data_IF_141653233705
#
_entry.id   IF_141653233705
#
_cell.length_a   1.000
_cell.length_b   1.000
_cell.length_c   1.000
_cell.angle_alpha   90.00
_cell.angle_beta   90.00
_cell.angle_gamma   90.00
#
_symmetry.space_group_name_H-M   'P 1'
#
loop_
_entity.id
_entity.type
_entity.pdbx_description
1 polymer ?
#
# COMPACT_ATOMS: atom_id res chain seq x y z
N UNK A 1 -23.83 -19.22 15.56
CA UNK A 1 -23.16 -18.32 14.72
C UNK A 1 -24.38 -17.89 13.33
N UNK A 2 -23.97 -16.60 13.37
CA UNK A 2 -24.46 -15.86 12.22
C UNK A 2 -23.79 -15.86 11.03
N UNK A 3 -24.61 -16.41 9.49
CA UNK A 3 -24.07 -15.99 8.40
C UNK A 3 -23.27 -14.82 8.25
N UNK A 4 -22.35 -14.10 7.33
CA UNK A 4 -22.09 -13.25 7.49
C UNK A 4 -23.52 -11.82 6.00
N UNK A 5 -24.12 -12.49 5.49
CA UNK A 5 -25.51 -11.84 5.08
C UNK A 5 -26.68 -11.46 6.39
N UNK A 6 -26.41 -12.04 7.35
CA UNK A 6 -27.27 -11.87 8.23
C UNK A 6 -26.79 -10.95 9.66
N UNK A 7 -25.47 -10.60 9.24
CA UNK A 7 -24.81 -9.72 10.78
C UNK A 7 -25.74 -7.85 10.35
N UNK A 8 -25.42 -7.80 11.52
CA UNK A 8 -26.30 -6.16 11.60
C UNK A 8 -24.93 -5.07 12.11
N UNK A 9 -25.44 -4.00 12.26
CA UNK A 9 -24.57 -2.99 12.60
C UNK A 9 -24.50 -3.47 14.14
N UNK A 10 -25.29 -3.71 15.32
CA UNK A 10 -24.95 -4.13 15.97
C UNK A 10 -23.46 -5.31 16.92
N UNK A 11 -24.07 -6.27 15.40
CA UNK A 11 -22.89 -7.23 15.87
C UNK A 11 -21.49 -6.88 15.46
N UNK A 12 -20.86 -5.35 14.49
CA UNK A 12 -20.21 -4.95 13.92
C UNK A 12 -19.53 -4.13 15.54
N UNK A 13 -20.15 -3.45 16.04
CA UNK A 13 -20.43 -3.33 17.55
C UNK A 13 -19.71 -4.28 18.49
N UNK A 14 -20.79 -5.07 18.58
CA UNK A 14 -20.21 -6.07 19.35
C UNK A 14 -18.84 -7.05 19.56
N UNK A 15 -18.12 -6.98 18.22
CA UNK A 15 -16.86 -7.88 17.34
C UNK A 15 -15.77 -7.10 17.43
N UNK A 16 -16.25 -5.81 17.63
CA UNK A 16 -14.84 -4.32 17.50
C UNK A 16 -13.59 -4.50 18.15
N UNK A 17 -13.70 -4.99 19.47
CA UNK A 17 -12.57 -5.58 20.39
C UNK A 17 -11.41 -6.80 19.84
N UNK A 18 -12.41 -8.08 19.59
CA UNK A 18 -12.05 -9.34 18.90
C UNK A 18 -11.15 -8.64 17.35
N UNK A 19 -11.89 -8.07 16.68
CA UNK A 19 -11.74 -7.97 14.80
C UNK A 19 -10.05 -6.71 15.64
N UNK A 20 -10.06 -5.96 16.83
CA UNK A 20 -8.80 -5.02 17.15
C UNK A 20 -7.96 -5.70 17.66
N UNK A 21 -7.70 -7.04 18.11
CA UNK A 21 -6.69 -7.69 18.84
C UNK A 21 -6.37 -8.57 17.45
N UNK A 22 -6.88 -9.02 16.62
CA UNK A 22 -6.19 -9.59 15.52
C UNK A 22 -5.77 -8.63 14.31
N UNK A 23 -6.33 -7.69 14.22
CA UNK A 23 -5.48 -6.29 13.97
C UNK A 23 -4.15 -5.88 14.00
N UNK A 24 -4.43 -5.28 15.41
CA UNK A 24 -2.72 -5.02 16.31
C UNK A 24 -1.47 -6.24 16.09
N UNK A 25 -2.19 -7.49 15.48
CA UNK A 25 -0.77 -9.00 15.35
C UNK A 25 -0.62 -8.32 13.68
N UNK A 26 -1.45 -7.64 12.74
CA UNK A 26 -0.92 -7.00 11.54
C UNK A 26 0.71 -6.23 11.76
N UNK A 27 1.08 -6.59 11.34
CA UNK A 27 2.71 -5.68 11.21
C UNK A 27 2.61 -5.01 9.71
N UNK A 28 2.24 -5.36 8.33
CA UNK A 28 1.96 -4.53 7.66
C UNK A 28 0.68 -4.69 6.80
N UNK A 29 0.82 -3.62 6.02
CA UNK A 29 -0.84 -3.17 5.13
C UNK A 29 -0.15 -3.32 3.63
N UNK A 30 -0.83 -3.60 2.37
CA UNK A 30 -0.27 -3.85 1.02
C UNK A 30 -1.78 -2.91 0.14
N UNK A 31 -0.92 -1.99 -0.79
CA UNK A 31 -2.15 -0.94 -1.40
C UNK A 31 -2.97 -2.21 -1.83
N UNK A 32 -2.14 -3.75 -2.54
CA UNK A 32 -2.81 -4.49 -3.36
C UNK A 32 -2.46 -6.03 -2.89
N UNK A 33 -3.24 -6.75 -3.27
CA UNK A 33 -2.95 -8.17 -2.89
C UNK A 33 -1.37 -8.77 -3.72
N UNK A 34 -1.76 -8.41 -4.83
CA UNK A 34 -0.17 -8.59 -5.87
C UNK A 34 0.81 -7.80 -5.18
N UNK A 35 0.93 -6.19 -4.54
CA UNK A 35 2.54 -5.67 -3.88
C UNK A 35 2.50 -7.03 -2.82
N UNK A 36 1.84 -7.18 -1.87
CA UNK A 36 1.93 -7.86 -0.51
C UNK A 36 2.47 -9.32 -1.14
N UNK A 37 2.14 -9.91 -2.00
CA UNK A 37 2.48 -11.08 -2.47
C UNK A 37 4.43 -10.75 -2.80
N UNK A 38 4.48 -9.63 -3.77
CA UNK A 38 5.19 -9.89 -4.60
C UNK A 38 6.42 -8.95 -3.40
N UNK A 39 6.42 -8.30 -2.25
CA UNK A 39 7.43 -7.96 -1.46
C UNK A 39 7.10 -8.73 -0.22
N UNK A 40 6.39 -9.93 0.03
CA UNK A 40 6.56 -11.48 0.27
C UNK A 40 7.63 -12.36 -0.06
N UNK A 41 8.10 -12.04 -1.34
CA UNK A 41 8.63 -12.81 -2.27
C UNK A 41 10.36 -12.45 -2.20
N UNK A 42 9.88 -11.35 -2.52
CA UNK A 42 10.98 -10.27 -2.78
C UNK A 42 12.70 -9.86 -1.08
N UNK A 43 11.89 -9.52 -0.10
CA UNK A 43 11.55 -10.09 1.02
C UNK A 43 12.16 -10.82 2.19
N UNK A 44 11.13 -11.77 1.66
CA UNK A 44 11.65 -13.33 2.38
C UNK A 44 10.40 -13.49 4.01
N UNK A 45 10.35 -14.14 4.39
CA UNK A 45 9.55 -14.94 5.75
C UNK A 45 9.89 -13.83 6.74
N UNK A 46 10.96 -13.34 6.93
CA UNK A 46 11.31 -12.26 8.00
C UNK A 46 10.68 -11.05 7.83
N UNK A 47 10.21 -10.47 6.23
CA UNK A 47 9.44 -9.77 6.63
C UNK A 47 8.03 -9.53 6.89
N UNK A 48 7.37 -10.46 5.94
CA UNK A 48 5.69 -11.25 5.99
C UNK A 48 5.87 -13.03 5.93
N UNK A 49 5.68 -13.47 7.45
CA UNK A 49 5.74 -15.24 7.05
C UNK A 49 3.85 -15.79 6.80
N UNK A 50 3.41 -14.59 7.14
CA UNK A 50 1.50 -15.28 6.38
C UNK A 50 1.05 -13.76 5.69
N UNK A 51 0.87 -14.31 4.62
CA UNK A 51 -0.12 -12.73 4.10
C UNK A 51 -1.52 -13.00 4.04
N UNK A 52 -2.79 -12.46 3.52
CA UNK A 52 -4.03 -12.86 2.67
C UNK A 52 -3.19 -11.66 1.36
N UNK A 53 -3.94 -12.89 0.73
CA UNK A 53 -3.90 -12.82 -1.07
C UNK A 53 -4.48 -13.29 -1.88
N UNK A 54 -4.74 -13.22 -2.91
CA UNK A 54 -5.38 -14.29 -4.03
C UNK A 54 -4.54 -15.56 -4.13
N UNK A 55 -5.24 -16.74 -4.23
CA UNK A 55 -4.76 -18.08 -4.30
C UNK A 55 -3.30 -18.18 -5.91
N UNK A 56 -4.89 -17.60 -7.17
CA UNK A 56 -3.65 -16.97 -8.23
C UNK A 56 -2.54 -16.17 -8.14
N UNK A 57 -2.00 -15.65 -6.58
CA UNK A 57 -0.48 -15.26 -6.48
C UNK A 57 0.26 -16.12 -5.79
N UNK A 58 0.16 -17.16 -5.08
CA UNK A 58 0.58 -18.40 -4.77
C UNK A 58 1.37 -19.15 -5.45
N UNK A 59 0.59 -19.17 -6.33
CA UNK A 59 1.05 -20.11 -7.64
C UNK A 59 2.14 -18.98 -8.63
N UNK A 60 1.72 -17.47 -8.91
CA UNK A 60 2.60 -16.98 -9.49
C UNK A 60 4.09 -17.10 -8.22
N UNK A 61 3.75 -16.37 -7.25
CA UNK A 61 5.22 -16.14 -6.41
C UNK A 61 5.80 -17.95 -6.40
N UNK A 62 5.29 -18.84 -6.17
CA UNK A 62 5.64 -20.65 -6.70
C UNK A 62 6.45 -21.23 -7.73
N UNK A 63 5.59 -20.30 -9.24
CA UNK A 63 5.83 -20.62 -10.62
C UNK A 63 7.28 -19.58 -11.04
N UNK A 64 7.68 -18.81 -10.34
CA UNK A 64 9.05 -17.85 -10.28
C UNK A 64 10.31 -18.51 -9.49
N UNK A 65 9.65 -18.99 -8.24
CA UNK A 65 10.83 -19.47 -7.16
C UNK A 65 11.53 -20.46 -7.90
N UNK A 66 13.38 -20.17 -8.18
CA UNK A 66 14.43 -21.11 -7.93
C UNK A 66 14.25 -22.62 -6.95
N UNK A 67 14.74 -23.36 -7.22
CA UNK A 67 14.91 -24.46 -6.22
C UNK A 67 15.42 -24.12 -4.99
N UNK A 68 15.80 -23.51 -4.78
CA UNK A 68 16.57 -22.91 -3.22
C UNK A 68 15.70 -21.61 -2.59
N UNK A 69 14.64 -20.88 -3.42
CA UNK A 69 13.74 -20.18 -2.85
C UNK A 69 12.62 -20.69 -1.93
N UNK A 70 12.38 -19.91 -0.93
CA UNK A 70 11.30 -20.24 0.09
C UNK A 70 9.90 -20.59 -0.75
N UNK A 71 8.97 -21.74 -0.71
CA UNK A 71 7.97 -22.29 -1.35
C UNK A 71 6.19 -21.54 -0.59
N UNK A 72 5.38 -20.94 -0.51
CA UNK A 72 4.69 -20.57 -0.39
C UNK A 72 3.05 -21.33 -0.72
N UNK A 73 2.97 -21.72 0.38
CA UNK A 73 1.59 -22.56 0.86
C UNK A 73 0.16 -22.01 0.73
N UNK A 74 -0.91 -21.64 0.04
CA UNK A 74 -2.16 -21.64 0.32
C UNK A 74 -2.81 -22.27 1.58
N UNK A 75 -3.16 -21.69 2.53
CA UNK A 75 -4.16 -22.34 3.54
C UNK A 75 -5.34 -21.18 3.39
N UNK A 76 -6.55 -22.25 3.30
CA UNK A 76 -8.13 -21.83 3.17
C UNK A 76 -8.71 -21.89 4.77
N UNK A 77 -8.85 -21.23 4.88
CA UNK A 77 -9.88 -20.66 5.68
C UNK A 77 -10.91 -21.40 5.42
N UNK A 78 -11.62 -22.00 6.71
CA UNK A 78 -13.23 -22.63 6.65
C UNK A 78 -14.38 -21.68 5.99
N UNK A 79 -13.86 -20.98 6.79
CA UNK A 79 -14.95 -19.29 6.18
C UNK A 79 -14.01 -18.34 5.19
N UNK A 80 -14.73 -18.19 3.99
CA UNK A 80 -13.96 -17.03 3.32
C UNK A 80 -14.93 -16.58 2.34
N UNK A 81 -14.30 -15.38 2.00
CA UNK A 81 -15.04 -14.88 0.55
C UNK A 81 -14.07 -14.84 -1.11
N UNK A 82 -14.81 -15.41 -1.70
CA UNK A 82 -14.50 -15.84 -2.94
C UNK A 82 -14.60 -14.75 -3.83
N UNK A 83 -13.27 -13.93 -5.12
CA UNK A 83 -14.19 -12.95 -5.78
C UNK A 83 -13.63 -13.37 -7.31
N UNK A 84 -15.21 -13.18 -7.70
CA UNK A 84 -15.15 -13.45 -9.25
C UNK A 84 -14.96 -12.57 -10.15
N UNK A 85 -14.11 -12.53 -10.82
CA UNK A 85 -14.25 -11.86 -12.16
C UNK A 85 -15.29 -11.28 -13.09
N UNK A 86 -16.15 -10.44 -13.11
CA UNK A 86 -17.04 -10.54 -13.79
C UNK A 86 -17.11 -9.35 -14.51
N UNK A 87 -17.27 -8.96 -16.10
CA UNK A 87 -17.24 -8.63 -17.02
C UNK A 87 -18.89 -7.80 -17.13
N UNK A 88 -19.01 -6.46 -17.14
CA UNK A 88 -20.40 -5.96 -16.96
C UNK A 88 -20.73 -4.90 -17.91
N UNK A 89 -22.07 -4.77 -18.76
CA UNK A 89 -22.25 -4.52 -19.92
C UNK A 89 -22.82 -3.04 -18.90
N UNK A 90 -22.65 -1.87 -19.14
CA UNK A 90 -24.21 -0.87 -18.35
C UNK A 90 -25.02 -0.90 -19.42
N UNK A 91 -26.28 -0.50 -18.75
CA UNK A 91 -27.10 0.03 -19.89
C UNK A 91 -27.52 1.19 -20.10
N UNK A 92 -26.37 2.43 -20.08
CA UNK A 92 -26.67 3.56 -19.96
C UNK A 92 -26.60 4.09 -21.72
N UNK A 93 -27.27 5.40 -21.43
CA UNK A 93 -27.31 6.25 -22.70
C UNK A 93 -26.65 6.66 -23.55
N UNK A 94 -25.41 6.72 -23.19
CA UNK A 94 -24.25 6.74 -23.61
C UNK A 94 -23.54 5.80 -24.63
N UNK A 95 -24.09 4.47 -24.84
CA UNK A 95 -23.59 3.13 -25.02
C UNK A 95 -24.51 3.37 -26.42
N UNK A 96 -23.65 3.35 -27.46
CA UNK A 96 -24.30 3.17 -28.75
C UNK A 96 -24.24 1.42 -28.96
N UNK A 97 -25.50 1.65 -29.74
CA UNK A 97 -25.97 -0.27 -30.01
C UNK A 97 -24.67 -1.18 -30.80
N UNK A 98 -23.69 -0.45 -31.33
CA UNK A 98 -22.42 -1.08 -32.09
C UNK A 98 -21.56 -1.34 -30.74
N UNK A 99 -21.69 -0.28 -29.72
CA UNK A 99 -20.40 -0.61 -28.67
C UNK A 99 -20.75 -1.87 -27.97
N UNK A 100 -22.33 -1.70 -27.74
CA UNK A 100 -22.58 -3.13 -27.05
C UNK A 100 -22.56 -4.70 -27.45
N UNK A 101 -22.79 -4.36 -28.86
CA UNK A 101 -22.19 -5.45 -29.84
C UNK A 101 -21.33 -5.87 -29.69
N UNK A 102 -20.34 -4.96 -30.01
CA UNK A 102 -18.98 -5.74 -29.66
C UNK A 102 -18.44 -5.87 -27.83
N UNK A 103 -18.88 -5.55 -27.38
CA UNK A 103 -18.60 -6.00 -25.76
C UNK A 103 -19.63 -7.34 -25.59
N UNK A 104 -20.41 -7.70 -25.99
CA UNK A 104 -20.98 -8.92 -25.98
C UNK A 104 -20.14 -9.88 -26.74
N UNK A 105 -19.69 -9.70 -28.07
CA UNK A 105 -18.71 -10.86 -28.18
C UNK A 105 -17.29 -10.45 -27.85
N UNK A 106 -17.20 -9.42 -27.23
CA UNK A 106 -15.50 -9.53 -26.21
C UNK A 106 -16.28 -10.84 -24.92
N UNK A 107 -17.65 -10.14 -24.32
CA UNK A 107 -17.92 -11.13 -23.37
C UNK A 107 -17.96 -12.77 -23.77
N UNK A 108 -18.49 -12.71 -24.74
CA UNK A 108 -18.88 -14.41 -25.34
C UNK A 108 -17.48 -14.79 -26.06
N UNK A 109 -16.40 -14.26 -26.61
CA UNK A 109 -15.04 -14.61 -26.73
C UNK A 109 -13.98 -15.11 -25.37
N UNK A 110 -14.22 -14.35 -24.34
CA UNK A 110 -13.62 -14.78 -23.20
C UNK A 110 -14.45 -15.83 -22.21
N UNK A 111 -15.85 -16.42 -22.41
CA UNK A 111 -16.58 -17.19 -22.27
C UNK A 111 -15.68 -18.42 -22.72
N UNK A 112 -15.69 -18.77 -23.92
CA UNK A 112 -15.23 -19.56 -24.53
C UNK A 112 -14.16 -20.99 -23.91
N UNK A 113 -13.91 -22.37 -23.71
CA UNK A 113 -13.05 -22.87 -22.91
C UNK A 113 -11.91 -23.02 -23.57
N UNK A 114 -11.34 -23.05 -24.37
CA UNK A 114 -10.17 -22.48 -25.14
C UNK A 114 -9.43 -21.16 -24.23
N UNK A 115 -10.06 -19.98 -23.97
CA UNK A 115 -9.70 -18.94 -23.36
C UNK A 115 -9.59 -19.45 -21.77
N UNK A 116 -10.79 -20.07 -21.54
CA UNK A 116 -10.70 -20.47 -20.45
C UNK A 116 -9.57 -21.14 -19.65
N UNK A 117 -8.75 -21.77 -20.48
CA UNK A 117 -8.01 -23.18 -20.64
C UNK A 117 -6.39 -22.18 -20.33
N UNK A 118 -6.26 -21.11 -20.95
CA UNK A 118 -5.47 -20.03 -20.87
C UNK A 118 -5.32 -19.33 -19.74
N UNK A 119 -6.93 -19.05 -19.09
CA UNK A 119 -6.58 -18.64 -17.40
C UNK A 119 -6.09 -19.83 -16.41
N UNK A 120 -6.46 -21.05 -16.73
CA UNK A 120 -6.36 -21.76 -15.18
C UNK A 120 -4.89 -21.99 -15.93
N UNK A 121 -4.38 -22.02 -16.82
CA UNK A 121 -2.64 -22.26 -17.13
C UNK A 121 -1.88 -21.08 -16.26
N UNK A 122 -2.42 -19.87 -16.52
CA UNK A 122 -2.34 -18.42 -15.12
C UNK A 122 -2.09 -18.86 -14.20
N UNK A 123 -3.53 -19.69 -13.75
CA UNK A 123 -3.72 -19.98 -11.95
C UNK A 123 -4.90 -18.97 -11.69
N UNK A 124 -5.59 -18.71 -12.69
CA UNK A 124 -7.31 -18.44 -12.36
C UNK A 124 -7.99 -19.95 -12.59
N UNK A 125 -8.74 -19.39 -11.25
CA UNK A 125 -9.74 -21.00 -11.79
C UNK A 125 -10.98 -20.35 -12.46
N UNK A 126 -11.59 -21.36 -13.50
CA UNK A 126 -12.45 -21.04 -14.81
C UNK A 126 -13.57 -20.58 -14.07
N UNK A 127 -14.13 -19.42 -14.91
CA UNK A 127 -15.46 -18.58 -14.80
C UNK A 127 -16.25 -19.71 -15.24
N UNK A 128 -16.52 -20.55 -15.97
CA UNK A 128 -17.38 -21.54 -16.96
C UNK A 128 -17.09 -22.86 -16.12
N UNK A 129 -18.48 -23.61 -16.33
CA UNK A 129 -18.67 -25.00 -16.07
C UNK A 129 -17.51 -26.04 -17.24
N UNK A 130 -17.12 -26.72 -16.52
CA UNK A 130 -16.41 -27.99 -17.44
C UNK A 130 -15.32 -27.91 -17.95
N UNK A 131 -14.70 -26.81 -17.61
CA UNK A 131 -13.14 -26.12 -18.14
C UNK A 131 -12.09 -26.97 -16.86
N UNK A 132 -11.41 -27.96 -17.03
CA UNK A 132 -10.38 -28.29 -16.09
C UNK A 132 -9.79 -27.47 -15.43
N UNK A 133 -9.37 -27.91 -14.45
CA UNK A 133 -8.39 -26.91 -13.81
C UNK A 133 -6.70 -26.94 -14.82
N UNK A 134 -5.94 -26.06 -14.76
CA UNK A 134 -4.27 -26.17 -15.41
C UNK A 134 -3.68 -26.93 -14.21
N UNK A 135 -2.47 -27.43 -15.12
CA UNK A 135 -1.49 -27.97 -14.00
C UNK A 135 -0.79 -27.34 -13.29
N UNK A 136 -0.61 -26.14 -12.88
CA UNK A 136 -0.35 -25.09 -11.74
C UNK A 136 -1.38 -25.48 -10.67
N UNK A 137 -2.93 -25.69 -10.48
CA UNK A 137 -3.28 -26.26 -9.53
C UNK A 137 -3.11 -27.43 -8.92
N UNK A 138 -2.12 -27.65 -7.99
CA UNK A 138 -1.09 -28.66 -7.51
C UNK A 138 -0.35 -27.98 -5.84
N UNK A 139 -0.30 -29.29 -5.40
CA UNK A 139 0.77 -28.93 -4.18
C UNK A 139 2.12 -28.47 -4.37
N UNK A 140 2.12 -29.11 -5.63
CA UNK A 140 3.92 -28.51 -6.12
C UNK A 140 3.72 -26.64 -6.27
N UNK A 141 2.90 -26.19 -6.52
CA UNK A 141 2.69 -24.66 -6.74
C UNK A 141 1.87 -24.13 -5.62
N UNK A 142 2.25 -24.73 -4.36
CA UNK A 142 1.01 -24.47 -2.94
C UNK A 142 -0.37 -24.64 -2.88
N UNK A 143 -0.67 -24.86 -3.55
CA UNK A 143 -2.26 -24.57 -3.75
C UNK A 143 -2.86 -25.95 -3.43
N UNK A 144 -4.15 -26.45 -3.51
CA UNK A 144 -5.02 -27.47 -3.67
C UNK A 144 -6.12 -27.19 -4.90
N UNK A 145 -5.82 -28.25 -5.57
CA UNK A 145 -7.00 -28.32 -7.16
C UNK A 145 -8.77 -28.29 -6.27
N UNK A 146 -9.01 -28.99 -5.16
CA UNK A 146 -9.99 -28.96 -4.27
C UNK A 146 -10.26 -28.51 -3.32
N UNK A 147 -9.94 -27.16 -2.66
CA UNK A 147 -9.79 -26.77 -1.41
C UNK A 147 -11.30 -26.40 -0.67
N UNK A 148 -10.90 -27.19 0.31
CA UNK A 148 -12.76 -27.37 1.54
C UNK A 148 -12.90 -25.44 2.12
N UNK A 149 -13.55 -25.22 1.47
CA UNK A 149 -14.08 -24.18 2.35
C UNK A 149 -15.72 -23.50 1.86
N UNK A 150 -16.22 -22.89 2.80
CA UNK A 150 -17.29 -22.42 2.72
C UNK A 150 -17.24 -20.88 2.09
N UNK A 151 -17.86 -20.68 0.41
CA UNK A 151 -17.92 -19.01 -0.19
C UNK A 151 -19.11 -18.60 0.82
N UNK A 152 -18.51 -17.05 1.38
CA UNK A 152 -20.00 -16.63 2.28
C UNK A 152 -20.42 -15.44 0.90
N UNK A 153 -21.72 -14.94 1.52
CA UNK A 153 -22.04 -13.54 0.75
C UNK A 153 -21.84 -12.42 1.32
N UNK A 154 -21.46 -11.15 0.88
CA UNK A 154 -21.40 -10.52 1.80
C UNK A 154 -22.12 -9.71 2.60
N UNK A 155 -22.16 -9.23 3.77
CA UNK A 155 -23.65 -8.31 4.31
C UNK A 155 -24.73 -7.03 3.66
N UNK A 156 -25.18 -7.29 4.33
CA UNK A 156 -25.78 -5.44 3.56
C UNK A 156 -25.04 -4.25 3.46
N UNK A 157 -24.78 -3.52 2.08
CA UNK A 157 -23.89 -2.61 2.18
C UNK A 157 -23.79 -1.46 3.71
N UNK A 158 -24.91 -1.28 4.21
CA UNK A 158 -25.42 -0.84 5.38
C UNK A 158 -23.98 -1.48 6.38
N UNK A 159 -24.30 -2.29 6.89
CA UNK A 159 -23.37 -3.10 6.94
C UNK A 159 -21.87 -3.27 6.88
N UNK A 160 -21.70 -3.10 5.94
CA UNK A 160 -19.90 -3.14 5.15
C UNK A 160 -19.74 -1.87 5.38
N UNK A 161 -20.26 -0.59 5.25
CA UNK A 161 -19.99 0.45 5.61
C UNK A 161 -19.73 0.71 7.19
N UNK A 162 -20.48 0.25 8.03
CA UNK A 162 -20.28 0.32 9.45
C UNK A 162 -19.12 -0.62 9.80
N UNK A 163 -18.67 -1.55 9.43
CA UNK A 163 -17.21 -2.42 8.91
C UNK A 163 -16.22 -1.48 9.07
N UNK A 164 -16.24 -0.87 7.66
CA UNK A 164 -15.22 0.11 7.03
C UNK A 164 -15.12 1.36 8.19
N UNK A 165 -16.24 2.00 8.77
CA UNK A 165 -16.27 2.90 9.88
C UNK A 165 -15.26 2.17 10.87
N UNK A 166 -15.81 1.02 11.46
CA UNK A 166 -15.48 0.43 12.35
C UNK A 166 -13.91 0.39 12.34
N UNK A 167 -13.73 -0.74 11.45
CA UNK A 167 -11.84 -0.36 11.28
C UNK A 167 -11.03 0.90 10.52
N UNK A 168 -11.37 1.86 10.33
CA UNK A 168 -10.21 2.72 10.28
C UNK A 168 -10.72 3.68 11.99
N UNK A 169 -11.71 3.69 12.53
CA UNK A 169 -11.65 4.68 13.67
C UNK A 169 -11.54 3.65 15.00
N UNK A 170 -11.99 2.54 14.57
CA UNK A 170 -11.34 1.66 16.33
C UNK A 170 -10.53 0.65 15.96
N UNK A 171 -10.22 -0.33 14.83
CA UNK A 171 -9.55 -1.42 14.63
C UNK A 171 -8.05 -1.54 14.09
N UNK A 172 -8.18 -0.47 13.54
CA UNK A 172 -6.67 -0.24 12.68
C UNK A 172 -5.94 0.22 13.69
N UNK A 173 -4.17 -0.12 12.98
CA UNK A 173 -3.13 0.54 14.10
C UNK A 173 -3.14 2.07 13.25
N UNK A 174 -2.97 2.67 14.70
CA UNK A 174 -2.50 4.20 14.16
C UNK A 174 -1.00 4.23 13.75
N UNK A 175 -0.92 4.89 12.80
CA UNK A 175 0.25 5.54 12.20
C UNK A 175 1.26 6.54 13.21
N UNK A 176 2.58 6.47 12.61
CA UNK A 176 3.49 7.33 13.04
C UNK A 176 4.41 7.77 11.74
N UNK A 177 4.15 8.76 11.23
CA UNK A 177 4.54 8.98 9.80
C UNK A 177 5.78 10.28 9.62
N UNK A 178 6.99 9.94 9.38
CA UNK A 178 7.87 10.77 9.46
C UNK A 178 7.71 11.23 7.52
N UNK A 179 7.10 12.75 7.56
CA UNK A 179 7.04 13.22 6.27
C UNK A 179 8.11 14.56 5.94
N UNK A 180 9.15 13.86 5.20
CA UNK A 180 10.31 13.87 4.40
C UNK A 180 9.82 14.66 3.27
N UNK A 181 9.90 16.52 3.25
CA UNK A 181 9.11 17.56 2.43
C UNK A 181 10.62 18.20 1.36
N UNK A 182 10.40 17.93 0.24
CA UNK A 182 11.56 18.46 0.04
C UNK A 182 11.27 19.93 -0.71
N UNK A 183 11.88 20.63 -0.15
CA UNK A 183 11.80 22.24 -0.57
C UNK A 183 12.85 22.79 -1.48
N UNK A 184 13.98 22.17 -1.75
CA UNK A 184 14.68 22.52 -3.01
C UNK A 184 14.22 23.76 -4.44
N UNK A 185 15.42 24.50 -4.64
CA UNK A 185 14.85 25.43 -5.76
C UNK A 185 14.15 24.78 -6.82
N UNK A 186 14.08 23.12 -7.38
CA UNK A 186 13.59 23.02 -7.79
C UNK A 186 12.01 22.62 -7.88
N UNK A 187 11.77 22.48 -6.59
CA UNK A 187 10.27 22.67 -6.44
C UNK A 187 9.52 23.84 -6.58
N UNK A 188 10.28 24.82 -7.00
CA UNK A 188 9.55 26.52 -7.27
C UNK A 188 8.45 26.13 -8.11
N UNK A 189 7.32 26.72 -7.86
CA UNK A 189 6.02 27.44 -8.77
C UNK A 189 4.90 26.19 -8.18
N UNK A 190 4.89 25.60 -9.60
CA UNK A 190 3.34 24.69 -8.96
C UNK A 190 3.54 23.51 -8.80
N UNK A 191 4.97 22.96 -8.27
CA UNK A 191 5.28 21.70 -7.63
C UNK A 191 5.17 21.73 -6.38
N UNK A 192 5.66 22.79 -5.70
CA UNK A 192 5.48 23.22 -4.61
C UNK A 192 3.91 23.76 -3.84
N UNK A 193 3.19 24.35 -4.54
CA UNK A 193 1.54 24.79 -4.35
C UNK A 193 0.81 23.13 -4.35
N UNK A 194 1.27 22.35 -5.43
CA UNK A 194 0.76 20.93 -5.11
C UNK A 194 1.33 20.55 -4.37
N UNK A 195 2.39 19.98 -4.08
CA UNK A 195 2.46 19.53 -2.81
C UNK A 195 1.71 20.39 -1.31
N UNK A 196 2.11 21.63 -1.27
CA UNK A 196 1.25 22.15 -0.06
C UNK A 196 -0.20 21.69 0.13
N UNK A 197 -0.73 21.94 -1.57
CA UNK A 197 -2.31 21.37 -1.57
C UNK A 197 -2.95 20.14 -0.57
N UNK A 198 -1.67 19.13 -1.41
CA UNK A 198 -1.58 17.58 -1.04
C UNK A 198 -1.48 17.69 0.63
N UNK A 199 -0.48 18.10 0.75
CA UNK A 199 -0.05 17.86 2.81
C UNK A 199 -1.43 18.69 3.46
N UNK A 200 -2.40 19.52 2.96
CA UNK A 200 -2.73 19.98 4.06
C UNK A 200 -4.07 19.34 4.14
N UNK A 201 -4.64 18.44 2.75
CA UNK A 201 -5.71 17.46 2.96
C UNK A 201 -5.24 16.50 3.49
N UNK A 202 -3.68 15.67 3.23
CA UNK A 202 -3.39 14.96 4.37
C UNK A 202 -3.99 15.08 5.68
N UNK A 203 -3.20 16.60 6.53
CA UNK A 203 -3.21 16.73 7.51
C UNK A 203 -4.72 16.68 8.01
N UNK A 204 -5.56 17.26 7.14
CA UNK A 204 -7.35 17.60 7.23
C UNK A 204 -8.20 16.29 7.55
N UNK A 205 -7.43 15.16 6.84
CA UNK A 205 -7.61 13.71 6.99
C UNK A 205 -7.03 12.89 7.78
N UNK A 206 -6.07 13.53 8.86
CA UNK A 206 -5.35 12.76 10.05
C UNK A 206 -6.83 12.46 10.85
N UNK A 207 -6.18 11.05 11.48
CA UNK A 207 -7.07 10.72 12.41
C UNK A 207 -6.66 11.05 13.53
N UNK A 208 -7.54 11.04 14.72
CA UNK A 208 -7.08 11.37 15.33
C UNK A 208 -6.33 10.74 16.60
N UNK A 209 -5.94 9.29 16.71
CA UNK A 209 -5.09 8.40 17.01
C UNK A 209 -3.10 8.29 16.23
N UNK A 210 -3.46 9.06 14.55
CA UNK A 210 -2.53 9.52 14.44
C UNK A 210 -1.31 10.31 14.24
N UNK A 211 -0.20 10.81 14.26
CA UNK A 211 1.10 11.33 14.22
C UNK A 211 1.85 10.93 13.40
N UNK A 212 2.34 12.64 12.69
CA UNK A 212 3.10 12.39 11.77
C UNK A 212 3.83 13.94 12.18
N UNK A 213 5.78 13.66 11.62
CA UNK A 213 6.84 14.40 11.55
C UNK A 213 7.01 15.31 10.56
N UNK A 214 6.44 15.89 10.25
CA UNK A 214 6.86 17.12 9.41
C UNK A 214 8.35 17.66 9.25
N UNK A 215 9.19 16.82 8.40
CA UNK A 215 10.65 17.00 7.71
C UNK A 215 11.04 17.74 6.57
N UNK A 216 11.49 19.68 6.72
CA UNK A 216 11.44 19.91 5.33
C UNK A 216 12.75 19.83 5.03
N UNK A 217 13.39 19.66 4.41
CA UNK A 217 14.90 20.02 3.87
C UNK A 217 15.39 20.36 2.40
N UNK A 218 16.33 21.15 2.51
CA UNK A 218 16.81 21.65 1.28
C UNK A 218 18.26 21.19 1.47
N UNK A 219 19.65 22.61 1.67
CA UNK A 219 20.48 22.33 1.49
C UNK A 219 21.00 22.46 2.97
N UNK A 220 19.31 22.60 3.74
CA UNK A 220 19.98 21.93 5.13
C UNK A 220 18.52 21.19 5.67
N UNK A 221 18.59 20.41 6.73
CA UNK A 221 17.42 19.77 6.82
C UNK A 221 17.14 20.15 8.35
N UNK A 222 15.67 20.60 8.33
CA UNK A 222 15.37 21.18 9.73
C UNK A 222 14.63 20.70 10.19
N UNK A 223 14.53 20.49 11.42
CA UNK A 223 13.88 19.76 12.84
C UNK A 223 12.36 19.59 12.39
N UNK A 224 11.91 18.34 12.62
CA UNK A 224 10.62 17.90 12.88
C UNK A 224 9.54 18.72 13.52
N UNK A 225 8.63 19.09 12.84
CA UNK A 225 7.48 19.44 13.08
C UNK A 225 6.47 18.68 13.54
N UNK A 226 6.09 18.20 14.96
CA UNK A 226 4.91 16.93 15.28
C UNK A 226 3.69 17.33 15.43
N UNK A 227 2.57 17.04 14.76
CA UNK A 227 1.58 16.87 14.22
C UNK A 227 0.88 15.42 15.03
N UNK A 228 -0.18 16.05 15.91
CA UNK A 228 -1.03 15.22 16.35
C UNK A 228 -2.40 15.07 15.36
N UNK A 229 -3.04 14.03 15.32
CA UNK A 229 -4.46 13.94 14.75
C UNK A 229 -5.61 14.85 15.40
N UNK A 230 -5.91 15.46 16.13
CA UNK A 230 -6.16 16.48 17.14
C UNK A 230 -6.25 18.06 16.19
N UNK A 231 -7.45 18.60 17.08
CA UNK A 231 -7.02 20.26 16.14
C UNK A 231 -6.23 21.29 16.21
N UNK A 232 -5.71 20.81 17.47
CA UNK A 232 -4.28 22.01 17.51
C UNK A 232 -3.09 21.42 16.88
N UNK A 233 -2.63 19.95 16.65
CA UNK A 233 -2.25 19.55 15.63
C UNK A 233 -2.27 19.99 14.24
N UNK A 234 -3.46 19.78 13.77
CA UNK A 234 -3.57 20.12 12.15
C UNK A 234 -3.73 21.30 12.21
N UNK A 235 -4.43 22.36 12.91
CA UNK A 235 -3.51 24.13 12.83
C UNK A 235 -2.45 24.19 12.79
N UNK A 236 -1.11 23.32 14.05
CA UNK A 236 0.26 24.12 13.40
C UNK A 236 0.80 23.14 12.54
N UNK A 237 0.32 21.78 11.97
CA UNK A 237 0.59 21.35 10.63
C UNK A 237 0.04 22.37 9.09
N UNK A 238 -0.85 22.77 9.19
CA UNK A 238 -1.41 23.84 8.46
C UNK A 238 -0.60 25.15 8.26
N UNK A 239 -0.32 25.79 9.53
CA UNK A 239 0.76 26.39 9.25
C UNK A 239 2.11 26.69 9.28
N UNK A 240 2.76 25.35 9.53
CA UNK A 240 3.92 25.08 9.17
C UNK A 240 3.89 24.91 7.47
N UNK A 241 3.61 24.32 6.39
CA UNK A 241 2.71 24.00 5.25
C UNK A 241 2.74 25.57 4.98
N UNK A 242 1.77 26.35 5.15
CA UNK A 242 1.77 28.10 4.41
C UNK A 242 2.93 28.33 4.44
N UNK A 243 3.94 28.53 5.41
CA UNK A 243 5.28 29.14 5.70
C UNK A 243 6.63 28.55 4.70
N UNK A 244 6.42 27.05 3.70
CA UNK A 244 7.62 26.33 3.28
C UNK A 244 7.60 27.26 1.84
N UNK A 245 8.99 27.55 1.56
CA UNK A 245 9.45 28.23 0.79
C UNK A 245 10.71 27.20 0.02
N UNK A 246 10.29 27.36 -1.44
CA UNK A 246 11.78 26.40 -2.13
C UNK A 246 12.42 27.46 -2.47
N UNK A 247 14.14 26.47 -1.72
CA UNK A 247 15.38 26.93 -1.88
C UNK A 247 16.40 26.28 -1.95
N UNK A 248 17.70 26.58 -2.51
CA UNK A 248 18.61 25.90 -2.16
C UNK A 248 19.27 24.43 -2.82
N UNK A 249 19.71 23.36 -2.68
CA UNK A 249 20.31 22.61 -2.94
C UNK A 249 19.61 20.90 -2.52
N UNK A 250 19.68 19.71 -2.83
CA UNK A 250 18.83 18.93 -2.62
C UNK A 250 19.83 17.83 -1.18
N UNK A 251 19.66 17.40 -0.21
CA UNK A 251 20.30 16.62 0.68
C UNK A 251 19.13 15.60 1.07
N UNK A 252 19.11 14.75 -0.61
CA UNK A 252 17.86 13.78 -0.19
C UNK A 252 18.32 12.41 0.95
N UNK A 253 19.46 11.79 0.61
CA UNK A 253 20.14 11.00 1.48
C UNK A 253 20.40 10.78 2.85
N UNK A 254 20.83 12.27 3.13
CA UNK A 254 20.75 12.44 5.00
C UNK A 254 19.77 12.64 5.59
N UNK A 255 18.68 13.08 4.75
CA UNK A 255 17.12 13.85 5.14
C UNK A 255 16.42 12.32 5.11
N UNK A 256 16.57 11.53 4.41
CA UNK A 256 16.29 10.05 4.59
C UNK A 256 16.54 9.77 6.08
N UNK A 257 18.03 9.65 6.09
CA UNK A 257 18.93 8.74 7.34
C UNK A 257 18.37 9.81 8.36
N UNK A 258 18.23 10.86 8.65
CA UNK A 258 17.54 11.91 9.78
C UNK A 258 16.09 11.36 9.99
N UNK A 259 15.43 10.73 8.86
CA UNK A 259 13.97 10.86 8.89
C UNK A 259 13.86 9.41 9.94
N UNK A 260 14.53 8.43 9.44
CA UNK A 260 14.70 7.06 9.89
C UNK A 260 14.93 7.12 11.74
N UNK A 261 16.79 7.74 11.99
CA UNK A 261 16.69 7.65 13.13
C UNK A 261 15.77 8.64 13.78
N UNK A 262 15.17 9.78 13.94
CA UNK A 262 14.09 10.28 14.30
C UNK A 262 12.96 9.17 14.48
N UNK A 263 12.63 8.54 13.85
CA UNK A 263 12.01 7.19 14.21
C UNK A 263 12.24 6.49 15.19
N UNK A 264 13.67 5.77 14.86
CA UNK A 264 14.06 4.69 15.82
C UNK A 264 14.25 5.59 17.89
N UNK A 265 14.77 6.87 17.35
CA UNK A 265 15.01 7.35 18.76
C UNK A 265 13.65 7.53 19.50
N UNK A 266 12.40 7.87 18.62
CA UNK A 266 10.83 8.60 19.10
C UNK A 266 10.00 6.92 18.74
N UNK A 267 10.44 6.14 19.14
CA UNK A 267 8.85 5.05 18.60
C UNK A 267 8.17 4.94 19.27
N UNK A 268 6.97 4.73 18.30
CA UNK A 268 5.33 4.01 19.05
C UNK A 268 5.74 2.85 18.80
N UNK A 269 5.60 2.13 19.56
CA UNK A 269 5.53 0.55 19.64
C UNK A 269 4.01 -0.16 18.94
N UNK A 270 3.06 0.74 19.35
CA UNK A 270 1.80 0.34 19.27
C UNK A 270 1.17 1.20 17.70
N UNK A 271 2.10 1.49 16.95
CA UNK A 271 1.48 2.18 15.62
C UNK A 271 2.57 1.60 14.38
N UNK A 272 2.42 1.92 13.48
CA UNK A 272 3.09 1.27 11.89
C UNK A 272 3.94 2.57 11.58
N UNK A 273 5.26 2.90 12.22
CA UNK A 273 6.23 3.44 11.96
C UNK A 273 6.76 3.36 10.29
N UNK A 274 6.49 4.61 9.71
CA UNK A 274 6.88 4.52 8.37
C UNK A 274 7.91 6.43 8.08
N UNK A 275 8.53 6.35 6.91
CA UNK A 275 9.22 7.61 6.19
C UNK A 275 8.14 7.60 4.77
N UNK A 276 7.69 8.96 4.50
CA UNK A 276 6.96 9.23 3.20
C UNK A 276 8.13 10.26 2.81
N UNK A 277 8.94 10.03 1.99
CA UNK A 277 9.63 11.09 1.13
C UNK A 277 9.17 11.33 -0.11
N UNK A 278 8.73 12.98 -0.22
CA UNK A 278 8.43 13.41 -1.29
C UNK A 278 9.48 14.63 -1.97
N UNK A 279 9.84 14.00 -2.74
CA UNK A 279 10.99 14.67 -3.91
C UNK A 279 10.94 15.07 -5.56
N UNK A 280 11.08 16.22 -5.63
CA UNK A 280 11.18 16.06 -7.63
C UNK A 280 12.60 15.91 -7.83
N UNK A 281 14.03 16.05 -7.19
CA UNK A 281 15.22 16.64 -7.47
C UNK A 281 15.90 15.24 -7.26
N UNK A 282 17.12 14.75 -7.76
CA UNK A 282 18.79 14.59 -7.78
C UNK A 282 18.96 14.76 -6.27
N UNK A 283 19.86 13.86 -5.49
CA UNK A 283 20.67 14.60 -4.27
C UNK A 283 21.88 14.99 -5.66
N UNK A 284 22.08 16.30 -4.73
CA UNK A 284 23.02 17.19 -4.87
C UNK A 284 23.62 17.83 -3.56
N UNK A 285 23.49 17.32 -2.85
CA UNK A 285 24.44 18.19 -1.26
C UNK A 285 24.61 17.38 -0.45
N UNK A 286 23.97 16.11 -0.02
CA UNK A 286 23.92 14.82 0.85
C UNK A 286 25.68 14.39 1.25
N UNK A 287 25.64 14.40 2.55
CA UNK A 287 27.45 14.12 3.29
C UNK A 287 27.40 12.01 2.83
N UNK A 288 26.36 11.78 2.35
CA UNK A 288 26.36 10.44 2.58
C UNK A 288 26.30 10.21 1.37
N UNK A 289 26.69 8.90 0.42
CA UNK A 289 25.74 8.22 -0.58
C UNK A 289 25.10 7.57 -0.22
N UNK A 290 23.96 6.94 -1.96
CA UNK A 290 22.79 6.32 -1.98
C UNK A 290 23.98 4.84 -1.18
N UNK A 291 25.30 4.24 -1.86
CA UNK A 291 25.02 3.26 -0.90
C UNK A 291 25.47 2.96 0.34
N UNK A 292 25.85 3.97 1.11
CA UNK A 292 26.07 4.49 2.72
C UNK A 292 24.53 4.45 3.58
N UNK A 293 23.84 4.66 2.69
CA UNK A 293 22.54 4.92 2.94
C UNK A 293 21.95 3.51 2.82
N UNK A 294 22.02 3.28 2.11
CA UNK A 294 21.70 1.33 1.42
C UNK A 294 22.39 0.50 2.95
N UNK A 295 23.23 0.13 2.99
CA UNK A 295 23.69 -0.13 4.28
C UNK A 295 23.18 0.08 5.53
N UNK A 296 22.60 1.19 5.72
CA UNK A 296 22.13 1.62 7.32
C UNK A 296 21.18 1.96 7.40
N UNK A 297 20.19 1.87 6.37
CA UNK A 297 18.99 1.30 6.29
C UNK A 297 19.05 -0.55 6.33
N UNK A 298 19.47 -1.48 5.39
CA UNK A 298 19.35 -2.62 5.72
C UNK A 298 19.92 -3.32 7.33
N UNK A 299 20.85 -2.28 7.66
CA UNK A 299 21.15 -2.65 9.29
C UNK A 299 20.26 -2.69 10.53
N UNK A 300 19.27 -1.63 10.03
CA UNK A 300 18.19 -1.11 11.08
C UNK A 300 17.15 -2.19 10.59
N UNK A 301 16.96 -2.96 9.87
CA UNK A 301 15.84 -3.75 9.62
C UNK A 301 15.90 -5.34 10.73
N UNK A 302 17.43 -5.50 10.63
CA UNK A 302 17.99 -6.63 11.37
C UNK A 302 17.60 -5.99 12.72
N UNK A 303 17.98 -4.98 13.51
CA UNK A 303 18.42 -4.38 14.93
C UNK A 303 17.07 -4.03 15.90
N UNK A 304 15.95 -3.26 14.64
CA UNK A 304 15.11 -2.77 15.60
C UNK A 304 13.58 -3.56 15.54
N UNK A 305 13.21 -3.56 16.68
CA UNK A 305 12.21 -4.27 17.32
C UNK A 305 10.51 -3.01 15.94
N UNK A 306 11.21 -1.78 16.06
CA UNK A 306 9.97 -0.75 15.08
C UNK A 306 10.71 -1.10 14.05
N UNK A 307 9.87 -1.96 12.63
CA UNK A 307 9.72 -2.02 11.80
C UNK A 307 9.76 -0.86 10.71
N UNK A 308 10.71 -0.14 10.15
CA UNK A 308 10.46 1.13 9.41
C UNK A 308 10.08 1.36 8.06
N UNK A 309 8.77 1.52 7.60
CA UNK A 309 8.35 1.40 6.50
C UNK A 309 8.85 2.71 5.12
N UNK A 310 9.48 1.96 4.25
CA UNK A 310 9.79 3.55 2.94
C UNK A 310 9.19 3.63 2.34
N UNK A 311 8.21 4.69 1.85
CA UNK A 311 7.82 5.09 0.89
C UNK A 311 7.70 6.33 0.17
N UNK A 312 8.58 6.02 -1.18
CA UNK A 312 8.96 7.50 -2.13
C UNK A 312 8.41 7.79 -3.13
N UNK A 313 7.99 9.37 -2.98
CA UNK A 313 7.38 9.63 -4.27
C UNK A 313 8.38 10.63 -5.04
N UNK A 314 8.93 10.12 -6.25
CA UNK A 314 9.53 11.15 -7.05
C UNK A 314 8.41 12.10 -7.69
N UNK A 315 8.45 13.68 -7.49
CA UNK A 315 7.20 14.50 -8.06
C UNK A 315 7.93 15.43 -9.68
N UNK A 316 7.46 14.75 -10.68
CA UNK A 316 8.06 15.79 -11.70
C UNK A 316 8.11 14.90 -13.21
N UNK A 317 8.80 15.63 -13.93
CA UNK A 317 8.82 14.96 -15.57
C UNK A 317 9.48 13.73 -15.07
N UNK A 318 9.78 13.02 -16.23
CA UNK A 318 10.91 11.46 -16.30
C UNK A 318 11.97 12.07 -16.37
N UNK A 319 13.17 11.65 -15.94
CA UNK A 319 14.30 12.21 -16.04
C UNK A 319 14.98 13.70 -15.01
N UNK A 320 14.12 14.16 -14.15
CA UNK A 320 13.97 15.03 -13.51
C UNK A 320 14.80 14.70 -12.12
N UNK A 321 14.74 13.80 -11.99
CA UNK A 321 15.06 12.74 -10.52
C UNK A 321 15.70 11.35 -11.05
N UNK A 322 15.98 11.27 -10.36
CA UNK A 322 16.90 9.75 -9.80
C UNK A 322 16.11 8.90 -9.75
N UNK A 323 14.95 8.34 -10.23
CA UNK A 323 13.95 7.15 -9.81
C UNK A 323 14.14 5.80 -9.61
N UNK A 324 15.38 5.37 -9.56
CA UNK A 324 16.01 4.00 -9.26
C UNK A 324 16.55 4.29 -7.87
N UNK A 325 17.01 5.46 -7.50
CA UNK A 325 17.84 5.42 -6.21
C UNK A 325 15.94 5.76 -5.55
N UNK A 326 15.37 5.97 -5.44
CA UNK A 326 14.33 6.07 -5.03
C UNK A 326 13.03 5.18 -4.77
N UNK A 327 13.66 4.24 -5.42
CA UNK A 327 13.09 2.97 -5.97
C UNK A 327 13.87 1.93 -4.99
N UNK A 328 15.22 2.07 -4.43
CA UNK A 328 15.84 1.39 -4.07
C UNK A 328 15.65 1.89 -2.39
N UNK A 329 15.72 3.04 -2.38
CA UNK A 329 15.24 3.09 -0.92
C UNK A 329 13.93 2.53 -0.48
N UNK A 330 12.92 2.59 -0.98
CA UNK A 330 11.48 2.18 -0.87
C UNK A 330 12.28 0.75 -0.58
N UNK A 331 12.26 -0.27 -1.47
CA UNK A 331 12.43 -1.70 -1.53
C UNK A 331 13.26 -2.17 -0.23
N UNK A 332 14.05 -1.29 -0.13
CA UNK A 332 15.34 -2.04 1.52
C UNK A 332 14.45 -1.86 2.71
N UNK A 333 13.01 -1.36 2.47
CA UNK A 333 12.72 -1.05 4.05
C UNK A 333 11.07 -1.53 4.25
N UNK A 334 10.78 -2.25 3.03
CA UNK A 334 9.59 -2.69 2.78
C UNK A 334 8.24 -2.14 2.49
N UNK A 335 8.46 -0.96 1.29
CA UNK A 335 8.04 0.03 1.24
C UNK A 335 7.85 0.15 -0.19
N UNK A 336 7.34 1.10 -1.24
CA UNK A 336 7.50 1.50 -2.27
C UNK A 336 8.02 2.96 -3.28
N UNK A 337 8.20 2.64 -4.21
CA UNK A 337 8.39 3.81 -4.95
C UNK A 337 7.21 4.26 -5.53
N UNK A 338 6.51 5.78 -5.56
CA UNK A 338 5.62 5.99 -6.79
C UNK A 338 6.14 7.48 -7.89
N UNK A 339 5.86 7.04 -8.51
CA UNK A 339 5.78 8.73 -9.37
C UNK A 339 4.53 9.33 -9.82
N UNK A 340 4.90 10.60 -8.88
CA UNK A 340 3.76 11.50 -9.23
C UNK A 340 3.95 12.94 -10.16
N UNK A 341 2.67 13.49 -9.67
CA UNK A 341 2.87 14.85 -10.85
C UNK A 341 2.01 15.85 -9.89
N UNK A 342 1.81 17.11 -10.17
CA UNK A 342 0.80 17.81 -9.47
C UNK A 342 -0.67 17.64 -9.70
N UNK A 343 -1.20 16.93 -10.86
CA UNK A 343 -2.45 16.34 -11.13
C UNK A 343 -2.56 14.61 -10.18
N UNK A 344 -1.56 14.06 -9.89
CA UNK A 344 -1.76 12.87 -9.46
C UNK A 344 -1.25 12.79 -8.31
N UNK A 345 -0.75 13.93 -7.45
CA UNK A 345 0.22 13.39 -5.94
C UNK A 345 -0.91 13.46 -5.00
N UNK A 346 -2.07 14.06 -5.03
CA UNK A 346 -3.33 13.85 -4.16
C UNK A 346 -3.53 12.27 -4.20
N UNK A 347 -4.06 12.35 -5.34
CA UNK A 347 -4.44 10.70 -5.13
C UNK A 347 -3.71 9.87 -4.45
N UNK A 348 -2.44 10.07 -4.90
CA UNK A 348 -0.82 9.09 -4.36
C UNK A 348 -1.00 9.12 -3.04
N UNK A 349 -1.40 10.50 -2.30
CA UNK A 349 -1.29 10.40 -1.12
C UNK A 349 -2.37 9.99 -0.38
N UNK A 350 -3.60 9.85 -0.83
CA UNK A 350 -4.90 9.54 -0.40
C UNK A 350 -5.03 7.68 -0.24
N UNK A 351 -4.12 6.89 -1.45
CA UNK A 351 -3.35 5.82 -1.37
C UNK A 351 -2.63 5.31 -0.32
N UNK A 352 -1.50 6.29 0.04
CA UNK A 352 -1.13 5.57 0.83
C UNK A 352 -1.24 5.79 2.75
N UNK A 353 -1.82 6.72 2.69
CA UNK A 353 -2.92 7.08 3.91
C UNK A 353 -3.50 5.14 4.43
N UNK A 354 -3.82 4.86 3.20
CA UNK A 354 -4.67 3.80 3.74
C UNK A 354 -3.90 2.50 4.46
N UNK A 355 -2.58 2.71 3.89
CA UNK A 355 -1.25 1.63 4.45
C UNK A 355 -0.83 1.84 5.73
N UNK A 356 -0.95 3.10 6.02
CA UNK A 356 -0.34 3.48 7.39
C UNK A 356 -1.34 3.36 8.41
#
# INVERSE_FOLDING_TARGET
NKQPEDLTIADVKKYQEPVKQIQSKITRYGKSTGNLARSMVENGVFWASVGSVYESLVISANSQADNNQTQYKAVYPQATFSSNMRAILPNAPWISAAEKEAATKVIEFMRQPEIQKIATNLGLRPGVPGVALGNKFSTQFGVSPQPNYESYRPPQPEVVEAMLESWQTYAKKPSQVAVVIDTSGSMQGTKLAALKNTLLNYIQNLGEKEKIALISFNSQINPPVIIEGDRAGKTKGIEFISKLKANGGTRLYDSSLYARDWLIKNPRPDAINAVLLLTDGEDSGSKISLEQLSQKLKESNFESEAKIAFFTVGYGREGEFNWRALQKIAELNGGYYRKGNPQTISSLMADLQVEF
#
